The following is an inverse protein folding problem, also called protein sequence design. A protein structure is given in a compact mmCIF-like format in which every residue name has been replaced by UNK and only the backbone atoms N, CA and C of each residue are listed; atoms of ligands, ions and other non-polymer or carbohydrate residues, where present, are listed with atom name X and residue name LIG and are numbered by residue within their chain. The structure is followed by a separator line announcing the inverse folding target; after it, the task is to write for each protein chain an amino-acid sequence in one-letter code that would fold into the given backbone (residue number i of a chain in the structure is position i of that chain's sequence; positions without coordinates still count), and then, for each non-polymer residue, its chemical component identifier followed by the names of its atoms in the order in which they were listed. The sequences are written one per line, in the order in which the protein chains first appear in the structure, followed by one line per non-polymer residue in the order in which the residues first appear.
data_IF_281321990574
#
_entry.id   IF_281321990574
#
_cell.length_a   1.000
_cell.length_b   1.000
_cell.length_c   1.000
_cell.angle_alpha   90.00
_cell.angle_beta   90.00
_cell.angle_gamma   90.00
#
_symmetry.space_group_name_H-M   'P 1'
#
loop_
_entity.id
_entity.type
_entity.pdbx_description
1 polymer ?
#
# COMPACT_ATOMS: atom_id res chain seq x y z
N UNK A 1 27.03 -6.85 15.18
CA UNK A 1 27.51 -5.98 14.04
C UNK A 1 26.62 -4.99 14.07
N UNK A 2 26.35 -3.90 14.64
CA UNK A 2 25.44 -3.06 14.98
C UNK A 2 25.59 -1.99 13.80
N UNK A 3 24.38 -2.07 12.22
CA UNK A 3 24.12 -1.33 11.29
C UNK A 3 23.95 -0.12 11.08
N UNK A 4 25.03 0.62 10.70
CA UNK A 4 25.02 2.18 10.73
C UNK A 4 23.75 2.82 10.17
N UNK A 5 23.57 2.51 9.20
CA UNK A 5 22.16 2.81 8.50
C UNK A 5 20.93 1.85 8.89
N UNK A 6 19.56 2.68 8.90
CA UNK A 6 18.51 1.82 8.90
C UNK A 6 17.83 2.15 7.85
N UNK A 7 16.95 0.95 7.43
CA UNK A 7 16.80 0.67 5.91
C UNK A 7 15.18 0.25 5.98
N UNK A 8 14.28 1.14 5.72
CA UNK A 8 13.30 1.13 5.37
C UNK A 8 12.55 0.75 4.08
N UNK A 9 11.37 0.31 4.10
CA UNK A 9 10.37 0.39 3.04
C UNK A 9 8.62 0.94 2.97
N UNK A 10 8.63 1.84 2.33
CA UNK A 10 6.98 2.95 2.43
C UNK A 10 5.93 2.24 0.32
N UNK A 11 5.43 2.29 0.94
CA UNK A 11 4.28 2.15 -0.18
C UNK A 11 2.58 2.34 0.13
N UNK A 12 1.93 3.10 -0.78
CA UNK A 12 0.89 3.20 -0.74
C UNK A 12 -0.45 2.81 -2.07
N UNK A 13 -1.83 1.98 -1.57
CA UNK A 13 -2.53 1.45 -2.55
C UNK A 13 -1.72 0.00 -2.80
N UNK A 14 -1.62 0.25 -4.04
CA UNK A 14 -0.96 -1.11 -4.61
C UNK A 14 0.45 -1.25 -4.39
N UNK A 15 1.25 -0.21 -4.03
CA UNK A 15 2.90 -0.21 -3.58
C UNK A 15 2.71 -0.41 -2.21
N UNK A 16 1.73 0.01 -1.59
CA UNK A 16 1.80 -1.31 0.14
C UNK A 16 1.42 -2.69 -0.15
N UNK A 17 0.90 -2.63 -0.93
CA UNK A 17 1.14 -4.56 -0.63
C UNK A 17 2.17 -5.17 -1.49
N UNK A 18 3.34 -4.33 -2.48
CA UNK A 18 4.76 -4.64 -2.94
C UNK A 18 5.58 -4.67 -1.50
N UNK A 19 5.24 -3.05 -0.95
CA UNK A 19 6.08 -3.04 0.07
C UNK A 19 6.27 -4.34 0.92
N UNK A 20 4.47 -4.88 1.57
CA UNK A 20 4.63 -6.00 2.18
C UNK A 20 5.21 -7.07 1.48
N UNK A 21 5.11 -7.60 0.03
CA UNK A 21 5.93 -8.50 -0.70
C UNK A 21 7.84 -8.50 -0.23
N UNK A 22 7.97 -7.27 -0.24
CA UNK A 22 9.04 -7.00 0.16
C UNK A 22 9.70 -7.42 1.15
N UNK A 23 8.91 -6.73 2.31
CA UNK A 23 9.41 -6.90 3.87
C UNK A 23 9.39 -8.31 3.95
N UNK A 24 8.14 -9.92 3.46
CA UNK A 24 8.58 -10.65 3.85
C UNK A 24 9.67 -11.65 3.38
N UNK A 25 10.09 -11.03 1.85
CA UNK A 25 11.09 -11.75 1.02
C UNK A 25 12.52 -10.91 1.76
N UNK A 26 12.81 -9.80 1.69
CA UNK A 26 14.34 -9.05 1.80
C UNK A 26 14.14 -9.16 3.85
N UNK A 27 15.10 -10.38 4.32
CA UNK A 27 15.09 -9.93 5.35
C UNK A 27 15.95 -8.44 6.21
N UNK A 28 15.82 -8.10 6.53
CA UNK A 28 16.76 -7.24 7.29
C UNK A 28 15.86 -5.49 6.91
N UNK A 29 14.93 -5.27 6.67
CA UNK A 29 14.13 -4.32 6.66
C UNK A 29 13.53 -3.86 8.34
N UNK A 30 14.22 -2.40 8.35
CA UNK A 30 14.64 -1.83 10.03
C UNK A 30 12.60 -2.00 10.37
N UNK A 31 12.09 -1.06 8.82
CA UNK A 31 10.33 -0.51 9.22
C UNK A 31 10.14 -0.50 7.87
N UNK A 32 8.68 -0.52 8.28
CA UNK A 32 7.49 -0.71 7.72
C UNK A 32 6.36 0.46 7.09
N UNK A 33 5.81 1.12 5.87
CA UNK A 33 5.27 2.20 6.22
C UNK A 33 4.19 1.66 5.41
N UNK A 34 3.30 1.94 5.77
CA UNK A 34 1.92 1.30 4.78
C UNK A 34 0.84 2.16 4.59
N UNK A 35 0.39 2.87 3.45
CA UNK A 35 -0.48 4.01 3.45
C UNK A 35 -2.03 3.55 2.34
N UNK A 36 -2.95 3.33 3.23
CA UNK A 36 -3.86 2.78 2.60
C UNK A 36 -4.01 1.90 1.53
N UNK A 37 -3.14 0.93 2.14
CA UNK A 37 -2.64 -0.41 1.11
C UNK A 37 -4.07 -1.35 0.75
N UNK A 38 -3.98 -2.06 -0.48
CA UNK A 38 -4.49 -2.58 -1.04
C UNK A 38 -3.73 -4.59 -0.15
N UNK A 39 -4.47 -5.68 0.43
CA UNK A 39 -3.91 -6.72 1.07
C UNK A 39 -5.01 -7.73 1.09
N UNK A 40 -5.90 -7.47 0.68
CA UNK A 40 -7.12 -8.77 0.47
C UNK A 40 -8.04 -8.32 -0.85
N UNK A 41 -7.92 -9.55 -1.99
CA UNK A 41 -8.39 -9.03 -3.12
C UNK A 41 -9.81 -9.88 -2.81
N UNK A 42 -10.12 -10.14 -1.94
CA UNK A 42 -11.46 -11.31 -2.16
C UNK A 42 -12.73 -10.23 -2.38
N UNK A 43 -12.48 -8.72 -1.74
CA UNK A 43 -13.74 -7.64 -1.10
C UNK A 43 -14.26 -7.59 -0.44
N UNK A 44 -14.26 -8.47 0.67
CA UNK A 44 -14.70 -8.97 1.93
C UNK A 44 -15.25 -8.58 2.57
N UNK A 45 -14.54 -6.93 3.00
CA UNK A 45 -14.60 -6.34 4.02
C UNK A 45 -15.26 -5.52 4.05
N UNK A 46 -16.05 -5.13 5.24
CA UNK A 46 -17.12 -4.06 4.95
C UNK A 46 -17.25 -2.89 4.43
N UNK A 47 -15.84 -2.38 4.43
CA UNK A 47 -15.50 -1.12 3.45
C UNK A 47 -15.41 -1.39 2.30
N UNK A 48 -15.61 -2.29 1.59
CA UNK A 48 -15.59 -2.65 0.39
C UNK A 48 -17.41 -2.40 -0.16
N UNK A 49 -17.88 -2.98 0.42
CA UNK A 49 -19.41 -2.44 0.53
C UNK A 49 -19.96 -1.23 1.06
N UNK A 50 -19.79 -0.87 2.04
CA UNK A 50 -20.03 0.57 2.41
C UNK A 50 -18.98 1.94 1.39
N UNK A 51 -18.12 1.64 0.81
CA UNK A 51 -17.79 2.72 -0.24
C UNK A 51 -17.51 2.17 -1.57
N UNK A 52 -18.55 1.31 -1.70
CA UNK A 52 -18.93 0.52 -3.30
C UNK A 52 -19.51 1.72 -4.37
N UNK A 53 -20.13 2.37 -3.98
CA UNK A 53 -20.74 3.86 -4.72
C UNK A 53 -20.03 5.00 -4.55
N UNK A 54 -18.77 5.12 -4.03
CA UNK A 54 -17.95 6.57 -3.85
C UNK A 54 -17.30 7.01 -5.37
N UNK A 55 -17.12 7.77 -5.73
CA UNK A 55 -16.34 7.59 -6.79
C UNK A 55 -14.95 8.22 -6.49
N UNK A 56 -13.87 7.20 -6.72
CA UNK A 56 -12.58 7.19 -6.57
C UNK A 56 -12.23 8.12 -7.84
N UNK A 57 -12.02 9.41 -7.96
CA UNK A 57 -11.24 9.89 -9.42
C UNK A 57 -12.33 10.38 -10.47
N UNK A 58 -13.32 11.37 -10.26
CA UNK A 58 -13.43 12.20 -11.47
C UNK A 58 -12.99 13.50 -11.26
N UNK A 59 -11.09 13.77 -11.49
CA UNK A 59 -10.40 15.16 -12.21
C UNK A 59 -10.67 14.62 -13.72
N UNK A 60 -11.42 14.90 -14.49
CA UNK A 60 -11.17 14.93 -15.83
C UNK A 60 -10.11 15.71 -16.52
N UNK A 61 -9.00 14.94 -16.31
CA UNK A 61 -8.26 15.14 -17.50
C UNK A 61 -8.36 15.85 -18.38
N UNK A 62 -8.66 16.88 -18.46
CA UNK A 62 -8.71 18.05 -19.27
C UNK A 62 -7.40 18.45 -20.31
N UNK A 63 -7.36 17.23 -21.11
CA UNK A 63 -6.12 17.44 -22.17
C UNK A 63 -6.59 18.61 -23.29
N UNK A 64 -6.49 19.56 -23.16
CA UNK A 64 -6.27 21.00 -24.19
C UNK A 64 -5.06 20.44 -24.69
#
# INVERSE_FOLDING_TARGET
VDRIAKVGVAGDSAGAMISTSICQTVKDIDFQILVYGWYDFTCATPSFKEFSNQQYFVTPILVD
#
